data_IF_350970478279
#
_entry.id   IF_350970478279
#
_cell.length_a   1.000
_cell.length_b   1.000
_cell.length_c   1.000
_cell.angle_alpha   90.00
_cell.angle_beta   90.00
_cell.angle_gamma   90.00
#
_symmetry.space_group_name_H-M   'P 1'
#
loop_
_entity.id
_entity.type
_entity.pdbx_description
1 polymer ?
#
# COMPACT_ATOMS: atom_id res chain seq x y z
N UNK A 1 -2.65 -12.26 30.29
CA UNK A 1 -2.48 -11.44 29.31
C UNK A 1 -3.27 -11.21 28.52
N UNK A 2 -3.77 -9.81 28.68
CA UNK A 2 -5.25 -9.25 27.79
C UNK A 2 -4.49 -9.07 26.86
N UNK A 3 -5.15 -10.32 25.73
CA UNK A 3 -4.84 -9.87 24.21
C UNK A 3 -5.36 -8.61 23.91
N UNK A 4 -4.90 -7.29 23.37
CA UNK A 4 -5.38 -5.59 23.21
C UNK A 4 -5.98 -6.07 21.86
N UNK A 5 -7.21 -5.95 21.50
CA UNK A 5 -8.21 -6.25 20.49
C UNK A 5 -7.99 -4.60 19.63
N UNK A 6 -7.07 -4.51 19.05
CA UNK A 6 -6.83 -3.56 18.27
C UNK A 6 -8.04 -3.57 16.94
N UNK A 7 -9.12 -3.16 17.44
CA UNK A 7 -10.16 -2.61 16.66
C UNK A 7 -9.39 -1.80 15.58
N UNK A 8 -9.91 -2.21 14.69
CA UNK A 8 -9.61 -1.55 13.19
C UNK A 8 -11.12 -0.57 12.71
N UNK A 9 -10.46 0.72 12.48
CA UNK A 9 -11.31 1.32 12.06
C UNK A 9 -12.04 0.95 10.61
N UNK A 10 -13.03 0.92 10.21
CA UNK A 10 -13.54 0.84 8.73
C UNK A 10 -12.06 1.31 7.19
N UNK A 11 -11.72 2.51 8.02
CA UNK A 11 -10.75 3.32 7.10
C UNK A 11 -8.91 2.43 7.03
N UNK A 12 -9.20 1.93 8.57
CA UNK A 12 -7.91 1.10 7.93
C UNK A 12 -7.92 -0.37 7.60
N UNK A 13 -9.44 -0.91 7.45
CA UNK A 13 -9.39 -1.95 6.86
C UNK A 13 -9.48 -2.10 5.05
N UNK A 14 -10.19 -1.26 5.24
CA UNK A 14 -10.04 -0.41 3.85
C UNK A 14 -8.64 -0.30 3.30
N UNK A 15 -7.53 0.82 3.57
CA UNK A 15 -6.31 0.88 3.31
C UNK A 15 -5.64 -0.40 3.33
N UNK A 16 -5.75 -1.55 3.95
CA UNK A 16 -5.15 -2.97 3.93
C UNK A 16 -5.64 -3.66 3.03
N UNK A 17 -6.90 -3.13 2.65
CA UNK A 17 -7.42 -3.79 1.00
C UNK A 17 -6.60 -3.54 -0.04
N UNK A 18 -7.05 -2.19 -0.12
CA UNK A 18 -6.21 -1.13 -1.34
C UNK A 18 -5.06 -1.72 -1.46
N UNK A 19 -4.17 -1.69 -0.47
CA UNK A 19 -2.14 -1.85 -0.75
C UNK A 19 -2.65 -3.87 -0.84
N UNK A 20 -3.25 -4.02 -0.38
CA UNK A 20 -3.26 -5.74 -0.78
C UNK A 20 -3.57 -5.77 -2.38
N UNK A 21 -4.32 -5.15 -2.61
CA UNK A 21 -5.00 -5.49 -4.29
C UNK A 21 -4.20 -4.99 -5.29
N UNK A 22 -3.36 -3.91 -4.80
CA UNK A 22 -2.35 -3.57 -5.33
C UNK A 22 -1.26 -4.03 -6.00
N UNK A 23 -0.99 -4.94 -4.86
CA UNK A 23 0.37 -5.66 -4.06
C UNK A 23 -0.24 -6.63 -5.54
N UNK A 24 -1.16 -7.60 -5.06
CA UNK A 24 -1.71 -8.70 -5.98
C UNK A 24 -1.79 -8.65 -7.31
N UNK A 25 -2.00 -6.95 -7.39
CA UNK A 25 -2.08 -7.05 -9.17
C UNK A 25 -0.69 -6.61 -9.69
N UNK A 26 0.26 -6.52 -9.06
CA UNK A 26 1.83 -6.18 -9.27
C UNK A 26 2.35 -4.72 -10.37
N UNK A 27 0.79 -3.79 -9.44
CA UNK A 27 0.62 -2.66 -9.69
C UNK A 27 1.51 -1.66 -8.88
N UNK A 28 2.40 -1.96 -8.01
CA UNK A 28 2.95 -1.22 -6.79
C UNK A 28 4.20 -2.51 -6.35
N UNK A 29 5.46 -2.29 -5.97
CA UNK A 29 6.51 -3.15 -5.71
C UNK A 29 6.17 -3.21 -3.94
N UNK A 30 5.87 -5.04 -3.72
CA UNK A 30 5.94 -5.67 -2.33
C UNK A 30 6.26 -4.51 -1.11
N UNK A 31 7.31 -3.86 -0.85
CA UNK A 31 7.85 -3.09 -0.37
C UNK A 31 6.90 -1.44 0.10
N UNK A 32 6.23 -1.33 -0.59
CA UNK A 32 5.45 -0.56 -0.57
C UNK A 32 4.51 -0.28 0.29
N UNK A 33 4.03 -1.61 0.33
CA UNK A 33 2.17 -1.94 1.00
C UNK A 33 2.17 -1.40 2.02
N UNK A 34 3.09 -1.14 2.96
CA UNK A 34 2.56 -0.79 4.55
C UNK A 34 3.20 0.57 4.37
N UNK A 35 3.87 1.43 3.61
CA UNK A 35 3.82 2.85 3.18
C UNK A 35 2.55 3.10 2.73
N UNK A 36 1.45 2.60 1.97
CA UNK A 36 0.06 2.83 0.92
C UNK A 36 -0.77 2.71 2.19
N UNK A 37 -0.73 1.44 2.91
CA UNK A 37 -1.57 1.17 4.59
C UNK A 37 -1.57 2.96 4.72
N UNK A 38 -0.39 2.67 5.58
CA UNK A 38 -0.40 4.08 6.17
C UNK A 38 -0.95 5.72 5.61
N UNK A 39 -0.27 5.94 4.45
CA UNK A 39 -0.89 7.15 3.99
C UNK A 39 -2.09 7.32 3.64
N UNK A 40 -2.75 5.87 3.09
CA UNK A 40 -4.29 6.21 3.01
C UNK A 40 -4.76 6.19 4.41
N UNK A 41 -4.44 5.07 5.43
CA UNK A 41 -4.91 5.73 7.01
C UNK A 41 -4.67 7.44 7.61
N UNK A 42 -4.11 7.72 7.05
CA UNK A 42 -3.76 9.14 7.76
C UNK A 42 -4.38 10.17 6.64
N UNK A 43 -5.09 10.03 5.45
CA UNK A 43 -4.79 10.91 4.39
C UNK A 43 -4.49 11.54 4.00
N UNK A 44 -3.28 10.99 3.65
CA UNK A 44 -1.92 12.25 3.50
C UNK A 44 -0.96 11.97 2.21
N UNK A 45 -1.70 10.56 1.75
CA UNK A 45 -1.32 10.06 0.30
C UNK A 45 -1.65 11.38 -1.04
N UNK A 46 -0.83 11.42 -1.42
CA UNK A 46 -0.98 12.45 -2.57
C UNK A 46 -0.55 12.22 -4.12
N UNK A 47 -0.58 12.56 -5.26
CA UNK A 47 -1.00 12.54 -6.36
C UNK A 47 0.51 11.85 -6.58
N UNK A 48 1.69 12.32 -6.28
CA UNK A 48 3.01 12.24 -6.44
C UNK A 48 3.52 11.01 -5.79
N UNK A 49 3.01 10.87 -4.54
CA UNK A 49 3.33 9.44 -4.00
C UNK A 49 2.63 8.41 -5.11
N UNK A 50 1.84 8.15 -5.51
CA UNK A 50 0.82 7.12 -6.68
C UNK A 50 1.96 7.17 -7.80
N UNK A 51 2.14 8.15 -8.42
CA UNK A 51 3.11 8.03 -8.96
C UNK A 51 4.05 7.63 -9.27
N UNK A 52 4.82 7.34 -8.32
CA UNK A 52 6.26 7.46 -7.71
C UNK A 52 6.19 5.51 -7.62
N UNK A 53 5.04 5.42 -7.10
CA UNK A 53 4.87 3.63 -6.53
C UNK A 53 4.52 2.76 -7.46
N UNK A 54 4.09 3.39 -8.88
CA UNK A 54 4.03 2.79 -10.39
C UNK A 54 5.14 2.97 -11.22
N UNK A 55 5.97 3.96 -11.07
CA UNK A 55 7.12 3.90 -12.22
C UNK A 55 8.18 3.13 -10.81
N UNK A 56 8.22 2.67 -9.85
CA UNK A 56 9.38 1.83 -8.88
C UNK A 56 8.76 0.24 -9.56
N UNK A 57 7.71 -0.06 -9.80
CA UNK A 57 7.35 -1.20 -9.95
C UNK A 57 7.41 -1.57 -11.65
N UNK A 58 7.02 -0.55 -12.35
CA UNK A 58 7.38 -0.51 -13.99
C UNK A 58 9.08 -0.74 -14.07
N UNK A 59 9.87 0.02 -13.32
CA UNK A 59 11.46 -0.33 -13.43
C UNK A 59 11.91 -1.30 -12.77
N UNK A 60 11.13 -2.61 -12.11
CA UNK A 60 11.32 -4.01 -11.36
C UNK A 60 10.77 -4.74 -12.55
N UNK A 61 9.94 -4.15 -12.94
CA UNK A 61 9.63 -5.51 -14.63
C UNK A 61 10.68 -4.83 -15.79
N UNK A 62 11.01 -3.86 -16.19
CA UNK A 62 11.73 -3.69 -17.25
C UNK A 62 13.13 -4.27 -16.80
N UNK A 63 13.16 -4.56 -15.69
CA UNK A 63 14.82 -5.33 -15.18
C UNK A 63 14.87 -6.76 -15.36
N UNK A 64 13.83 -7.10 -14.90
CA UNK A 64 13.81 -8.69 -15.13
C UNK A 64 13.21 -9.10 -16.75
N UNK A 65 12.84 -8.29 -17.66
CA UNK A 65 12.58 -8.52 -18.86
C UNK A 65 14.01 -8.59 -19.71
#
# INVERSE_FOLDING_TARGET
MSDEIVLKTPNEELAVVVAKALKDAELVINTREADIVKKLTTGTAKAEDWNRWIEEALDVKHKQA
#
